data_IF_286500580282
#
_entry.id   IF_286500580282
#
_cell.length_a   1.000
_cell.length_b   1.000
_cell.length_c   1.000
_cell.angle_alpha   90.00
_cell.angle_beta   90.00
_cell.angle_gamma   90.00
#
_symmetry.space_group_name_H-M   'P 1'
#
loop_
_entity.id
_entity.type
_entity.pdbx_description
1 polymer ?
#
# COMPACT_ATOMS: atom_id res chain seq x y z
N UNK A 1 2.99 -13.65 -22.85
CA UNK A 1 3.25 -12.52 -22.33
C UNK A 1 3.83 -13.09 -21.11
N UNK A 2 4.84 -12.09 -20.87
CA UNK A 2 5.76 -11.98 -19.57
C UNK A 2 5.19 -11.80 -18.20
N UNK A 3 5.10 -13.28 -17.24
CA UNK A 3 4.37 -13.11 -16.00
C UNK A 3 5.22 -11.60 -15.31
N UNK A 4 6.24 -10.27 -15.31
CA UNK A 4 6.08 -9.47 -15.01
C UNK A 4 5.10 -8.64 -15.46
N UNK A 5 4.57 -8.44 -16.76
CA UNK A 5 3.73 -8.03 -17.51
C UNK A 5 2.25 -8.00 -17.13
N UNK A 6 2.16 -9.17 -16.51
CA UNK A 6 0.71 -9.32 -16.11
C UNK A 6 0.56 -8.29 -14.40
N UNK A 7 1.48 -8.42 -14.09
CA UNK A 7 1.78 -8.24 -12.66
C UNK A 7 2.02 -6.24 -12.81
N UNK A 8 2.18 -5.51 -13.59
CA UNK A 8 2.17 -4.41 -14.01
C UNK A 8 1.06 -3.72 -14.52
N UNK A 9 0.31 -4.78 -15.43
CA UNK A 9 -1.25 -4.57 -15.79
C UNK A 9 -1.81 -4.24 -14.89
N UNK A 10 -1.99 -5.52 -13.76
CA UNK A 10 -2.81 -5.27 -12.67
C UNK A 10 -2.89 -4.08 -11.88
N UNK A 11 -1.45 -4.02 -11.95
CA UNK A 11 -1.11 -2.51 -10.86
C UNK A 11 -1.58 -1.25 -11.46
N UNK A 12 -1.58 -0.97 -12.83
CA UNK A 12 -2.05 0.24 -13.76
C UNK A 12 -3.75 0.02 -14.11
N UNK A 13 -4.28 -0.62 -13.90
CA UNK A 13 -5.60 -1.07 -13.72
C UNK A 13 -6.14 -0.43 -12.31
N UNK A 14 -5.79 -0.75 -11.34
CA UNK A 14 -6.04 -0.60 -9.95
C UNK A 14 -5.97 0.97 -9.27
N UNK A 15 -4.76 1.53 -10.55
CA UNK A 15 -3.73 3.18 -10.04
C UNK A 15 -4.24 3.61 -10.88
N UNK A 16 -4.79 3.54 -12.23
CA UNK A 16 -5.52 4.45 -13.30
C UNK A 16 -6.88 4.63 -14.00
N UNK A 17 -7.48 3.49 -13.31
CA UNK A 17 -9.01 3.32 -13.41
C UNK A 17 -9.59 4.21 -12.54
N UNK A 18 -10.48 5.04 -12.64
CA UNK A 18 -11.13 5.83 -11.44
C UNK A 18 -12.36 4.75 -11.05
N UNK A 19 -12.63 5.01 -9.54
CA UNK A 19 -13.28 4.60 -9.15
C UNK A 19 -12.97 2.55 -8.57
N UNK A 20 -11.48 2.07 -9.29
CA UNK A 20 -10.79 1.13 -8.77
C UNK A 20 -9.61 1.59 -8.03
N UNK A 21 -9.05 3.16 -8.36
CA UNK A 21 -8.01 3.28 -7.10
C UNK A 21 -8.33 4.22 -6.05
N UNK A 22 -9.65 4.99 -5.83
CA UNK A 22 -9.91 5.85 -4.88
C UNK A 22 -11.50 5.63 -5.16
N UNK A 23 -12.44 5.26 -3.94
CA UNK A 23 -13.15 5.43 -3.88
C UNK A 23 -13.98 6.82 -3.23
N UNK A 24 -14.35 7.98 -3.78
CA UNK A 24 -14.70 9.15 -2.92
C UNK A 24 -16.16 8.80 -2.37
N UNK A 25 -16.12 9.04 -0.79
CA UNK A 25 -17.58 9.03 -0.05
C UNK A 25 -17.70 9.95 0.43
N UNK A 26 -17.01 11.38 -0.27
CA UNK A 26 -17.57 12.32 0.52
C UNK A 26 -16.26 12.96 1.81
N UNK A 27 -16.52 12.54 2.69
CA UNK A 27 -15.19 12.90 4.06
C UNK A 27 -14.05 12.11 4.03
N UNK A 28 -14.31 10.83 3.10
CA UNK A 28 -13.64 9.31 3.07
C UNK A 28 -12.81 9.15 1.48
N UNK A 29 -11.44 8.76 1.85
CA UNK A 29 -11.33 9.00 0.32
C UNK A 29 -10.58 7.15 0.11
N UNK A 30 -11.38 6.28 0.08
CA UNK A 30 -10.98 4.65 0.12
C UNK A 30 -9.99 4.29 -0.54
N UNK A 31 -8.64 3.51 -0.94
CA UNK A 31 -7.68 3.36 -1.72
C UNK A 31 -7.57 2.47 -2.12
N UNK A 32 -7.85 1.42 -3.12
CA UNK A 32 -8.00 0.22 -3.30
C UNK A 32 -6.68 -0.42 -3.61
N UNK A 33 -5.53 0.04 -4.02
CA UNK A 33 -4.42 -0.03 -4.41
C UNK A 33 -3.40 -0.69 -3.53
N UNK A 34 -4.16 -0.90 -2.15
CA UNK A 34 -3.43 -2.45 -1.35
C UNK A 34 -3.72 -3.53 -1.93
N UNK A 35 -4.95 -4.00 -2.67
CA UNK A 35 -5.23 -5.40 -2.58
C UNK A 35 -4.08 -5.65 -3.79
N UNK A 36 -3.91 -5.33 -4.74
CA UNK A 36 -3.37 -5.53 -6.03
C UNK A 36 -1.94 -5.76 -5.22
N UNK A 37 -1.21 -4.92 -4.45
CA UNK A 37 0.08 -5.12 -3.82
C UNK A 37 0.03 -6.94 -3.01
N UNK A 38 -1.09 -6.46 -2.33
CA UNK A 38 -1.22 -8.11 -1.52
C UNK A 38 -1.16 -8.90 -2.15
N UNK A 39 -1.78 -9.10 -2.85
CA UNK A 39 -2.06 -9.98 -4.13
C UNK A 39 -0.91 -10.74 -4.76
N UNK A 40 -0.43 -9.94 -4.74
CA UNK A 40 1.48 -9.68 -5.90
C UNK A 40 2.84 -10.65 -4.45
N UNK A 41 1.99 -9.64 -3.42
CA UNK A 41 2.90 -10.22 -2.00
C UNK A 41 2.82 -11.81 -1.72
N UNK A 42 1.49 -11.72 -1.77
CA UNK A 42 1.08 -13.73 -1.24
C UNK A 42 1.22 -14.89 -2.67
N UNK A 43 1.76 -14.15 -3.77
CA UNK A 43 1.34 -15.18 -4.85
C UNK A 43 3.25 -15.07 -5.50
N UNK A 44 3.87 -14.40 -4.95
CA UNK A 44 5.17 -13.93 -5.05
C UNK A 44 6.37 -13.75 -4.11
N UNK A 45 5.55 -13.83 -3.00
CA UNK A 45 6.61 -13.55 -1.62
C UNK A 45 6.83 -12.12 -1.52
N UNK A 46 8.05 -11.81 -0.61
CA UNK A 46 8.25 -10.68 -0.26
C UNK A 46 9.22 -9.76 -1.67
N UNK A 47 9.85 -10.44 -2.31
CA UNK A 47 10.16 -10.03 -3.29
C UNK A 47 9.33 -9.40 -4.12
N UNK A 48 8.46 -9.96 -4.39
CA UNK A 48 7.17 -10.06 -5.40
C UNK A 48 6.24 -8.45 -5.08
N UNK A 49 6.18 -8.43 -3.59
CA UNK A 49 5.19 -7.28 -2.85
C UNK A 49 6.35 -5.96 -2.89
N UNK A 50 7.58 -5.92 -2.92
CA UNK A 50 8.64 -5.36 -3.32
C UNK A 50 8.24 -4.70 -4.37
N UNK A 51 8.46 -5.31 -5.45
CA UNK A 51 8.10 -5.09 -6.78
C UNK A 51 6.81 -4.37 -6.74
N UNK A 52 5.84 -4.63 -6.53
CA UNK A 52 4.40 -4.10 -6.31
C UNK A 52 4.16 -3.32 -5.71
N UNK A 53 5.06 -3.25 -4.86
CA UNK A 53 5.05 -1.52 -4.05
C UNK A 53 6.08 -0.86 -4.42
N UNK A 54 6.84 -0.79 -5.53
CA UNK A 54 8.00 -0.09 -6.48
C UNK A 54 6.79 0.70 -7.76
N UNK A 55 5.91 -0.50 -8.17
CA UNK A 55 5.45 -0.07 -8.83
C UNK A 55 4.52 0.77 -8.33
N UNK A 56 3.99 0.72 -7.73
CA UNK A 56 2.54 1.69 -6.30
C UNK A 56 3.10 2.80 -6.23
N UNK A 57 4.64 2.85 -5.74
CA UNK A 57 5.13 4.21 -5.93
C UNK A 57 5.38 5.18 -7.29
N UNK A 58 5.58 4.53 -8.16
CA UNK A 58 5.55 4.97 -9.31
C UNK A 58 4.80 6.17 -10.03
N UNK A 59 3.30 5.01 -9.84
CA UNK A 59 2.34 5.38 -10.36
C UNK A 59 1.39 6.68 -9.36
N UNK A 60 2.29 6.94 -7.67
CA UNK A 60 1.75 7.28 -6.89
C UNK A 60 2.28 9.07 -7.10
N UNK A 61 3.55 8.64 -7.75
CA UNK A 61 4.41 9.87 -8.04
C UNK A 61 3.75 10.68 -9.51
N UNK A 62 3.61 9.58 -10.05
CA UNK A 62 3.30 10.50 -11.54
C UNK A 62 1.50 11.47 -10.59
N UNK A 63 0.55 10.52 -10.13
CA UNK A 63 -0.39 11.43 -9.42
C UNK A 63 -0.38 12.70 -8.88
N UNK A 64 1.03 12.55 -8.21
CA UNK A 64 1.44 13.53 -7.41
C UNK A 64 1.74 14.86 -8.05
N UNK A 65 2.76 14.73 -9.10
CA UNK A 65 3.36 15.22 -9.93
C UNK A 65 2.18 16.05 -10.92
N UNK A 66 1.23 15.08 -11.38
CA UNK A 66 -0.03 15.65 -12.20
C UNK A 66 -0.83 16.77 -11.48
N UNK A 67 -0.81 16.66 -10.39
CA UNK A 67 -1.80 17.66 -9.38
C UNK A 67 -2.68 16.61 -8.88
N UNK A 68 -3.30 14.97 -9.49
CA UNK A 68 -4.49 14.45 -9.68
C UNK A 68 -4.53 14.04 -7.65
N UNK A 69 -2.83 14.20 -6.78
CA UNK A 69 -2.89 14.21 -5.34
C UNK A 69 -2.74 15.61 -5.15
N UNK A 70 -3.54 16.45 -4.64
CA UNK A 70 -3.49 17.66 -4.06
C UNK A 70 -2.37 17.79 -3.55
N UNK A 71 -1.81 16.91 -2.27
CA UNK A 71 -1.12 16.90 -1.41
C UNK A 71 0.75 16.84 -2.21
N UNK A 72 0.39 16.31 -3.11
CA UNK A 72 1.63 15.52 -4.10
C UNK A 72 2.54 16.73 -4.34
N UNK A 73 1.98 18.04 -5.32
CA UNK A 73 2.94 19.08 -5.57
C UNK A 73 3.45 20.07 -4.41
N UNK A 74 2.42 20.17 -3.24
CA UNK A 74 3.15 20.77 -1.82
C UNK A 74 4.39 20.13 -1.36
N UNK A 75 4.16 18.71 -1.01
CA UNK A 75 5.36 17.96 -0.61
C UNK A 75 6.62 18.07 -1.36
N UNK A 76 6.00 17.76 -2.88
CA UNK A 76 7.57 17.61 -3.64
C UNK A 76 8.11 19.14 -3.81
N UNK A 77 7.70 20.30 -4.00
CA UNK A 77 8.25 21.94 -3.84
C UNK A 77 8.97 21.70 -2.29
N UNK A 78 8.50 21.03 -1.30
CA UNK A 78 8.73 21.14 -0.01
C UNK A 78 9.83 20.12 0.08
N UNK A 79 10.26 19.43 -0.51
CA UNK A 79 11.22 18.07 -0.39
C UNK A 79 11.08 17.47 -1.07
N UNK A 80 11.52 17.21 -2.43
CA UNK A 80 11.72 16.63 -3.50
C UNK A 80 12.14 15.06 -2.78
N UNK A 81 13.08 15.16 -2.35
CA UNK A 81 14.18 14.17 -1.65
C UNK A 81 13.00 13.41 -0.88
N UNK A 82 12.60 14.27 0.21
CA UNK A 82 11.86 13.63 1.23
C UNK A 82 10.14 13.04 0.38
N UNK A 83 9.80 13.63 -0.45
CA UNK A 83 8.54 12.90 -1.26
C UNK A 83 8.87 11.88 -2.13
N UNK A 84 9.78 11.53 -2.68
CA UNK A 84 10.20 10.35 -3.58
C UNK A 84 10.69 9.43 -2.31
N UNK A 85 11.37 9.66 -1.00
CA UNK A 85 11.89 8.21 -0.33
C UNK A 85 10.04 7.90 0.67
N UNK A 86 9.40 9.08 0.29
CA UNK A 86 7.67 8.78 1.45
C UNK A 86 6.92 7.72 0.16
N UNK A 87 6.98 8.33 -1.20
CA UNK A 87 6.23 7.76 -1.58
C UNK A 87 7.11 6.18 -2.53
N UNK A 88 8.04 6.60 -2.37
CA UNK A 88 8.98 4.52 -2.97
C UNK A 88 9.62 3.81 -1.63
N UNK A 89 9.90 4.26 -0.92
CA UNK A 89 10.24 3.17 0.39
C UNK A 89 8.93 2.88 1.07
N UNK A 90 8.44 3.41 1.30
CA UNK A 90 6.79 3.50 2.84
C UNK A 90 6.48 2.15 1.68
N UNK A 91 5.64 2.12 0.55
CA UNK A 91 5.19 1.12 -0.27
C UNK A 91 6.04 -0.04 -0.81
N UNK A 92 7.37 0.09 -1.02
CA UNK A 92 8.37 -1.06 -1.12
C UNK A 92 7.75 -1.65 0.19
N UNK A 93 8.66 -1.21 1.32
CA UNK A 93 8.40 -1.58 2.58
C UNK A 93 7.06 -2.46 2.85
N UNK A 94 6.30 -1.98 3.03
CA UNK A 94 4.95 -2.48 3.00
C UNK A 94 4.47 -3.57 2.15
N UNK A 95 4.98 -3.59 0.79
CA UNK A 95 4.59 -4.67 0.44
C UNK A 95 5.43 -6.56 0.49
N UNK A 96 6.79 -5.66 0.92
CA UNK A 96 7.61 -6.22 1.58
C UNK A 96 7.33 -7.25 2.47
N UNK A 97 7.01 -6.33 3.80
CA UNK A 97 6.58 -6.89 4.96
C UNK A 97 5.33 -7.74 4.87
N UNK A 98 4.59 -7.40 3.77
CA UNK A 98 2.88 -8.20 3.31
C UNK A 98 3.37 -9.28 2.87
N UNK A 99 4.62 -9.65 1.93
CA UNK A 99 4.82 -11.15 2.00
C UNK A 99 5.70 -11.80 2.73
N UNK A 100 6.39 -11.14 3.08
CA UNK A 100 7.11 -11.90 4.62
C UNK A 100 6.35 -12.40 5.53
N UNK A 101 5.23 -11.91 6.02
CA UNK A 101 4.11 -11.76 6.56
C UNK A 101 3.37 -13.51 5.88
N UNK A 102 2.52 -13.30 5.27
CA UNK A 102 2.01 -14.02 4.45
C UNK A 102 2.94 -15.51 4.72
N UNK A 103 4.56 -15.12 4.37
CA UNK A 103 5.06 -16.53 4.19
C UNK A 103 4.99 -17.14 5.70
N UNK A 104 5.91 -16.00 6.49
CA UNK A 104 5.60 -17.03 7.89
C UNK A 104 4.60 -17.60 8.89
N UNK A 105 3.44 -16.86 8.05
CA UNK A 105 2.31 -17.20 8.83
C UNK A 105 2.07 -18.57 7.73
N UNK A 106 1.95 -18.87 6.56
CA UNK A 106 1.33 -19.95 5.73
C UNK A 106 2.05 -21.12 6.06
N UNK A 107 3.68 -21.14 6.97
CA UNK A 107 3.87 -22.27 7.24
C UNK A 107 3.49 -23.12 8.60
N UNK A 108 2.48 -22.25 9.43
CA UNK A 108 1.53 -22.68 10.64
C UNK A 108 0.20 -23.06 9.80
N UNK A 109 0.11 -22.36 9.27
CA UNK A 109 -1.72 -21.90 8.75
C UNK A 109 -1.73 -22.87 7.13
N UNK A 110 -1.60 -23.82 6.78
CA UNK A 110 -1.43 -25.01 5.29
C UNK A 110 -2.57 -23.80 4.03
N UNK A 111 -4.17 -24.04 5.46
CA UNK A 111 -5.32 -23.17 4.35
C UNK A 111 -4.97 -22.23 4.16
N UNK A 112 -4.30 -21.17 4.34
CA UNK A 112 -3.96 -19.70 3.78
C UNK A 112 -4.95 -18.90 3.29
N UNK A 113 -6.09 -18.97 4.86
CA UNK A 113 -7.12 -18.08 5.29
C UNK A 113 -6.66 -16.94 5.80
N UNK A 114 -5.83 -17.34 7.48
CA UNK A 114 -5.49 -16.37 8.28
C UNK A 114 -4.09 -15.76 7.46
N UNK A 115 -2.74 -16.70 6.74
CA UNK A 115 -2.34 -15.93 6.00
C UNK A 115 -2.69 -14.60 4.99
N UNK A 116 -3.57 -14.66 4.17
CA UNK A 116 -4.36 -13.93 3.30
C UNK A 116 -4.57 -12.83 4.20
N UNK A 117 -5.60 -12.87 4.91
CA UNK A 117 -6.26 -11.67 6.09
C UNK A 117 -4.86 -10.95 6.84
N UNK A 118 -3.88 -11.38 7.03
CA UNK A 118 -2.46 -10.72 7.97
C UNK A 118 -2.14 -10.12 6.89
N UNK A 119 -1.72 -10.84 5.67
CA UNK A 119 -1.24 -10.04 4.45
C UNK A 119 -1.57 -8.94 4.30
N UNK A 120 -3.16 -8.97 3.51
CA UNK A 120 -3.57 -7.99 3.01
C UNK A 120 -3.46 -6.71 3.91
N UNK A 121 -3.84 -6.97 4.92
CA UNK A 121 -4.33 -6.12 6.31
C UNK A 121 -2.61 -5.48 6.55
N UNK A 122 -1.90 -5.85 6.33
CA UNK A 122 -0.47 -5.40 6.74
C UNK A 122 0.05 -4.45 5.45
N UNK A 123 -0.47 -4.41 4.50
CA UNK A 123 -0.25 -3.48 3.53
C UNK A 123 -0.61 -2.75 3.97
N UNK A 124 -1.96 -1.98 4.46
CA UNK A 124 -2.56 -1.04 4.75
C UNK A 124 -1.58 -0.50 6.05
N UNK A 125 -1.26 -1.26 6.61
CA UNK A 125 -1.27 -0.67 8.01
C UNK A 125 0.58 -0.25 7.68
N UNK A 126 1.48 -1.01 7.26
CA UNK A 126 2.75 -0.51 7.38
C UNK A 126 2.87 -0.02 6.63
N UNK A 127 1.83 0.53 5.08
CA UNK A 127 2.08 1.94 4.06
C UNK A 127 1.95 3.09 5.04
N UNK A 128 0.49 2.84 5.90
CA UNK A 128 0.53 3.90 6.35
C UNK A 128 1.29 4.62 7.77
N UNK A 129 2.30 3.08 8.20
CA UNK A 129 3.21 3.98 9.69
C UNK A 129 4.02 4.02 8.72
N UNK A 130 4.57 3.62 7.55
CA UNK A 130 6.01 4.07 6.93
C UNK A 130 5.94 5.38 6.38
N UNK A 131 4.54 5.68 5.89
CA UNK A 131 3.77 6.70 5.52
C UNK A 131 4.30 7.86 6.14
N UNK A 132 3.91 7.75 7.24
CA UNK A 132 3.57 8.77 8.37
C UNK A 132 4.77 8.82 9.35
N UNK A 133 5.54 7.62 9.11
CA UNK A 133 6.93 8.07 9.90
C UNK A 133 7.93 8.38 8.86
N UNK A 134 8.18 8.43 7.79
CA UNK A 134 8.72 9.83 6.42
C UNK A 134 7.62 10.96 6.54
N UNK A 135 7.43 11.12 6.52
CA UNK A 135 6.23 12.45 6.51
C UNK A 135 6.93 12.97 7.52
N UNK A 136 6.70 12.13 8.78
CA UNK A 136 7.39 13.04 9.94
C UNK A 136 8.79 13.56 9.67
N UNK A 137 9.33 12.87 9.41
CA UNK A 137 10.76 12.88 9.36
C UNK A 137 11.48 13.63 8.58
N UNK A 138 10.97 13.76 7.44
CA UNK A 138 11.57 15.00 6.04
C UNK A 138 10.41 16.22 5.85
N UNK A 139 9.34 16.10 6.80
CA UNK A 139 8.39 17.36 6.51
C UNK A 139 8.38 18.24 8.11
N UNK A 140 8.77 17.66 9.15
CA UNK A 140 8.38 18.28 10.15
C UNK A 140 9.50 19.41 10.90
N UNK A 141 10.39 19.16 10.64
CA UNK A 141 11.05 20.37 10.75
C UNK A 141 11.19 21.54 9.68
N UNK A 142 10.24 21.37 8.52
CA UNK A 142 10.16 22.55 7.76
C UNK A 142 9.08 23.31 7.85
N UNK A 143 8.09 22.95 8.47
CA UNK A 143 6.46 23.10 8.58
C UNK A 143 6.48 24.86 9.62
N UNK A 144 7.17 25.01 10.33
CA UNK A 144 8.16 26.20 11.12
C UNK A 144 7.31 26.52 12.05
N UNK A 145 6.84 25.56 12.89
CA UNK A 145 5.69 25.42 14.19
C UNK A 145 6.94 24.93 15.40
N UNK A 146 6.85 25.54 16.06
CA UNK A 146 7.53 25.19 17.68
C UNK A 146 6.44 23.75 17.98
N UNK A 147 5.87 22.74 17.25
CA UNK A 147 4.95 22.06 17.96
C UNK A 147 6.22 21.12 17.79
N UNK A 148 5.90 19.98 18.85
CA UNK A 148 6.48 18.69 19.29
C UNK A 148 6.52 17.87 18.54
N UNK A 149 6.94 17.10 18.15
CA UNK A 149 7.33 15.88 17.28
C UNK A 149 5.91 14.97 17.10
N UNK A 150 5.68 14.66 18.78
CA UNK A 150 4.46 14.15 19.26
C UNK A 150 3.42 14.47 18.74
N UNK A 151 3.47 15.43 18.82
CA UNK A 151 1.51 16.75 18.53
C UNK A 151 1.62 16.52 17.17
N UNK A 152 3.30 16.91 16.16
CA UNK A 152 3.09 16.80 14.94
C UNK A 152 2.59 15.37 14.36
N UNK A 153 2.73 14.26 14.90
CA UNK A 153 2.93 13.04 14.32
C UNK A 153 1.34 12.53 14.85
N UNK A 154 0.93 13.05 16.07
CA UNK A 154 -0.70 12.63 16.45
C UNK A 154 -2.04 13.26 16.02
N UNK A 155 -1.50 14.55 15.19
CA UNK A 155 -2.14 15.27 14.57
C UNK A 155 -2.74 14.42 13.07
N UNK A 156 -1.18 14.52 12.71
CA UNK A 156 -1.23 13.99 10.96
C UNK A 156 -2.18 12.42 11.23
N UNK A 157 -1.51 11.86 12.37
CA UNK A 157 -2.83 10.31 12.04
C UNK A 157 -3.61 10.36 12.40
N UNK A 158 -4.43 11.35 13.79
CA UNK A 158 -5.91 11.83 14.05
C UNK A 158 -6.50 12.35 12.48
N UNK A 159 -5.71 12.94 11.87
CA UNK A 159 -6.73 13.47 10.24
C UNK A 159 -6.49 12.59 9.49
N UNK A 160 -5.79 11.09 9.61
CA UNK A 160 -5.32 10.19 8.24
C UNK A 160 -6.34 8.75 9.22
N UNK A 161 -6.82 8.79 10.30
CA UNK A 161 -7.36 7.73 11.18
C UNK A 161 -8.40 7.32 10.50
N UNK A 162 -9.58 7.81 10.23
CA UNK A 162 -10.66 7.39 9.84
C UNK A 162 -10.50 6.62 8.37
N UNK A 163 -9.82 7.61 7.52
CA UNK A 163 -9.22 6.91 5.91
C UNK A 163 -8.36 5.02 6.36
N UNK A 164 -7.75 5.45 7.21
CA UNK A 164 -6.85 3.80 7.37
C UNK A 164 -7.94 3.03 8.11
N UNK A 165 -8.87 3.26 9.00
CA UNK A 165 -9.63 2.50 9.64
C UNK A 165 -10.33 2.22 8.38
N UNK A 166 -10.71 2.51 7.03
CA UNK A 166 -11.88 1.95 6.21
C UNK A 166 -10.59 1.39 5.47
N UNK A 167 -9.87 1.97 4.71
CA UNK A 167 -8.90 0.61 4.09
C UNK A 167 -8.09 -0.32 4.50
N UNK A 168 -8.30 -0.59 6.23
CA UNK A 168 -7.67 -1.68 6.72
C UNK A 168 -8.94 -2.36 6.55
N UNK A 169 -9.91 -2.05 6.93
CA UNK A 169 -11.78 -2.89 7.48
C UNK A 169 -11.48 -3.29 5.59
N UNK A 170 -11.45 -2.62 4.61
CA UNK A 170 -11.61 -2.96 3.47
C UNK A 170 -10.68 -4.11 2.96
N UNK A 171 -9.14 -3.97 3.29
CA UNK A 171 -8.31 -4.78 2.71
C UNK A 171 -8.63 -6.16 3.54
N UNK A 172 -8.74 -5.79 4.52
CA UNK A 172 -9.04 -7.27 5.28
C UNK A 172 -9.77 -8.29 5.17
N UNK A 173 -11.31 -7.50 4.76
CA UNK A 173 -12.71 -8.25 4.03
C UNK A 173 -12.18 -8.75 2.77
N UNK A 174 -11.96 -7.30 1.71
CA UNK A 174 -12.11 -7.73 0.58
C UNK A 174 -10.78 -8.21 -0.22
N UNK A 175 -9.89 -7.60 0.37
CA UNK A 175 -7.97 -8.22 -0.36
C UNK A 175 -8.38 -9.45 0.31
N UNK A 176 -8.65 -9.99 1.42
CA UNK A 176 -8.09 -11.37 2.00
C UNK A 176 -8.93 -12.60 0.95
N UNK A 177 -10.12 -11.77 0.81
CA UNK A 177 -11.21 -12.94 -0.02
C UNK A 177 -11.07 -13.02 -1.39
N UNK A 178 -10.18 -12.10 -1.95
CA UNK A 178 -9.77 -11.85 -3.72
C UNK A 178 -8.30 -12.79 -3.39
N UNK A 179 -7.61 -12.47 -2.63
CA UNK A 179 -6.05 -13.59 -2.48
C UNK A 179 -6.43 -14.80 -2.17
N UNK A 180 -6.97 -15.47 -1.29
CA UNK A 180 -7.54 -16.30 -0.95
C UNK A 180 -7.93 -17.36 -2.02
N UNK A 181 -8.87 -16.32 -3.00
CA UNK A 181 -9.41 -17.30 -3.88
C UNK A 181 -8.47 -17.20 -5.09
N UNK A 182 -7.49 -16.24 -5.26
CA UNK A 182 -6.62 -16.36 -6.59
C UNK A 182 -5.34 -17.59 -6.19
N UNK A 183 -5.25 -17.29 -4.91
CA UNK A 183 -4.60 -18.46 -4.63
C UNK A 183 -4.97 -20.64 -4.50
N UNK A 184 -6.16 -20.55 -4.08
CA UNK A 184 -6.84 -21.70 -4.38
C UNK A 184 -6.91 -21.91 -5.91
N UNK A 185 -7.51 -20.83 -6.25
CA UNK A 185 -7.25 -21.21 -8.03
C UNK A 185 -6.34 -21.46 -8.76
N UNK A 186 -5.03 -21.10 -8.22
CA UNK A 186 -3.40 -21.56 -8.82
C UNK A 186 -3.07 -22.37 -8.23
N UNK A 187 -3.45 -23.01 -7.29
CA UNK A 187 -3.11 -24.32 -7.00
C UNK A 187 -3.84 -25.46 -7.35
N UNK A 188 -5.22 -25.41 -7.83
CA UNK A 188 -6.00 -26.31 -8.34
C UNK A 188 -5.27 -26.45 -9.94
N UNK A 189 -5.00 -25.71 -10.64
CA UNK A 189 -4.24 -25.07 -11.54
C UNK A 189 -2.67 -25.50 -11.87
N UNK A 190 -2.14 -25.95 -10.79
CA UNK A 190 -0.69 -26.87 -10.76
C UNK A 190 0.26 -25.52 -11.12
N UNK A 191 -0.35 -24.45 -11.00
CA UNK A 191 0.52 -23.32 -11.20
C UNK A 191 1.40 -22.72 -9.41
N UNK A 192 2.78 -22.94 -9.84
CA UNK A 192 3.55 -22.71 -8.58
C UNK A 192 4.32 -21.58 -8.97
N UNK A 193 4.44 -20.88 -7.83
CA UNK A 193 4.40 -19.09 -8.12
C UNK A 193 6.04 -19.51 -7.43
#
# INVERSE_FOLDING_TARGET
MSLGAIRIAIMAIFSFVPGLSTINLGLFNITLRGIPVAIIACLFGPIGGTLAGFVWGTFSLIQGLTGRDPSGPVLFQYSPIGFLVTVYVARRLAGFLAGLLYDLIHRFEKRGIISSMVASASVSLFNTVFFLLFYALFFFSRNGTDTNAIVFFATAFASSAANFGVELSVNLVVGSIIVFSLKKGADRLGISF
#
